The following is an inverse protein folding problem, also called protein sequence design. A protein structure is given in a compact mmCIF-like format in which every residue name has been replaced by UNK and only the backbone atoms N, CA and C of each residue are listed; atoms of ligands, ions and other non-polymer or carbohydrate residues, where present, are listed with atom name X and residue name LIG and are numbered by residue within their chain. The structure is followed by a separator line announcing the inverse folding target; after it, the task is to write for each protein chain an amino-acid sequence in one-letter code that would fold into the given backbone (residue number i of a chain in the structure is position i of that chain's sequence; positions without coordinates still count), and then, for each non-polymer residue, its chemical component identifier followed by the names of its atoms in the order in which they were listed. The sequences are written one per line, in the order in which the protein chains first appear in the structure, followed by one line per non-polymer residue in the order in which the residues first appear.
data_IF_758781213035
#
_entry.id   IF_758781213035
#
_cell.length_a   1.000
_cell.length_b   1.000
_cell.length_c   1.000
_cell.angle_alpha   90.00
_cell.angle_beta   90.00
_cell.angle_gamma   90.00
#
_symmetry.space_group_name_H-M   'P 1'
#
loop_
_entity.id
_entity.type
_entity.pdbx_description
1 polymer ?
#
# COMPACT_ATOMS: atom_id res chain seq x y z
N UNK A 1 -12.53 8.27 -16.03
CA UNK A 1 -11.93 9.28 -15.12
C UNK A 1 -10.21 9.42 -16.03
N UNK A 2 -9.40 10.65 -15.99
CA UNK A 2 -7.48 10.52 -16.47
C UNK A 2 -7.45 10.66 -14.95
N UNK A 3 -6.18 10.02 -15.33
CA UNK A 3 -5.40 10.34 -13.70
C UNK A 3 -4.56 11.53 -13.67
N UNK A 4 -3.83 12.13 -14.89
CA UNK A 4 -3.36 13.33 -15.08
C UNK A 4 -4.72 14.95 -14.69
N UNK A 5 -5.81 14.58 -14.89
CA UNK A 5 -7.00 15.89 -14.10
C UNK A 5 -6.96 15.22 -12.75
N UNK A 6 -7.24 14.39 -12.17
CA UNK A 6 -7.74 13.56 -10.91
C UNK A 6 -6.89 13.37 -10.43
N UNK A 7 -5.89 13.36 -10.45
CA UNK A 7 -4.66 12.56 -9.45
C UNK A 7 -4.61 11.17 -9.06
N UNK A 8 -6.04 10.32 -9.33
CA UNK A 8 -6.48 9.17 -9.36
C UNK A 8 -7.21 8.32 -10.16
N UNK A 9 -7.10 7.24 -10.35
CA UNK A 9 -7.78 6.48 -11.30
C UNK A 9 -8.07 5.51 -10.71
N UNK A 10 -9.43 4.83 -10.86
CA UNK A 10 -9.53 3.29 -10.75
C UNK A 10 -9.58 2.06 -11.72
N UNK A 11 -8.55 1.43 -11.83
CA UNK A 11 -8.47 0.30 -12.82
C UNK A 11 -9.07 -1.14 -11.97
N UNK A 12 -10.56 -1.14 -12.81
CA UNK A 12 -11.01 -2.62 -13.06
C UNK A 12 -10.29 -3.79 -13.45
N UNK A 13 -10.07 -4.89 -12.25
CA UNK A 13 -9.52 -6.12 -12.67
C UNK A 13 -8.53 -5.93 -13.33
N UNK A 14 -7.45 -4.74 -12.67
CA UNK A 14 -5.92 -4.60 -12.98
C UNK A 14 -5.07 -6.03 -12.88
N UNK A 15 -5.70 -6.80 -12.11
CA UNK A 15 -5.75 -8.44 -12.02
C UNK A 15 -6.54 -9.36 -12.17
N UNK A 16 -6.75 -10.03 -12.46
CA UNK A 16 -7.68 -11.75 -12.36
C UNK A 16 -8.44 -12.02 -10.66
N UNK A 17 -9.42 -11.84 -10.93
CA UNK A 17 -10.45 -12.64 -9.16
C UNK A 17 -9.60 -13.73 -9.11
N UNK A 18 -8.85 -14.66 -10.09
CA UNK A 18 -8.55 -15.82 -9.15
C UNK A 18 -6.58 -15.43 -8.93
N UNK A 19 -6.32 -14.82 -9.29
CA UNK A 19 -4.73 -14.28 -9.03
C UNK A 19 -4.85 -13.74 -7.93
N UNK A 20 -6.35 -12.59 -7.46
CA UNK A 20 -6.06 -12.09 -6.35
C UNK A 20 -6.33 -12.75 -5.07
N UNK A 21 -7.33 -13.78 -5.49
CA UNK A 21 -7.44 -14.50 -4.76
C UNK A 21 -6.42 -15.35 -4.02
N UNK A 22 -5.44 -16.14 -5.44
CA UNK A 22 -4.11 -16.72 -4.89
C UNK A 22 -3.36 -16.09 -4.20
N UNK A 23 -3.23 -14.71 -4.42
CA UNK A 23 -2.63 -14.02 -3.30
C UNK A 23 -2.33 -13.26 -2.00
N UNK A 24 -4.25 -13.75 -1.75
CA UNK A 24 -5.02 -13.35 -0.88
C UNK A 24 -4.40 -14.54 0.12
N UNK A 25 -4.78 -16.14 -0.27
CA UNK A 25 -4.76 -16.56 0.46
C UNK A 25 -3.18 -17.36 0.73
N UNK A 26 -2.41 -17.66 -0.03
CA UNK A 26 -1.01 -16.92 -0.19
C UNK A 26 -0.46 -16.06 1.44
N UNK A 27 -1.25 -15.04 1.37
CA UNK A 27 -0.96 -13.99 2.29
C UNK A 27 -1.42 -14.75 3.40
N UNK A 28 -2.11 -14.76 3.69
CA UNK A 28 -2.90 -15.77 4.45
C UNK A 28 -2.17 -16.84 5.78
N UNK A 29 -1.97 -17.43 4.28
CA UNK A 29 -0.85 -18.79 4.95
C UNK A 29 0.24 -18.21 5.70
N UNK A 30 0.42 -16.81 5.10
CA UNK A 30 2.08 -16.80 5.42
C UNK A 30 2.25 -16.14 6.76
N UNK A 31 0.88 -15.72 7.43
CA UNK A 31 0.58 -14.63 8.45
C UNK A 31 0.36 -15.79 9.59
N UNK A 32 -0.33 -16.84 8.95
CA UNK A 32 -0.60 -18.35 10.24
C UNK A 32 0.63 -18.66 10.47
N UNK A 33 1.77 -19.05 9.09
CA UNK A 33 2.94 -19.44 9.43
C UNK A 33 3.60 -18.69 10.01
N UNK A 34 3.78 -17.38 10.00
CA UNK A 34 4.77 -16.47 10.50
C UNK A 34 4.29 -16.22 12.65
N UNK A 35 2.99 -16.43 12.60
CA UNK A 35 2.61 -16.39 13.76
C UNK A 35 3.12 -17.47 14.73
N UNK A 36 2.72 -18.88 13.88
CA UNK A 36 3.28 -20.11 14.68
C UNK A 36 4.82 -20.03 14.68
N UNK A 37 5.50 -19.72 13.94
CA UNK A 37 6.79 -19.20 14.28
C UNK A 37 7.31 -18.34 15.21
N UNK A 38 6.62 -17.47 15.53
CA UNK A 38 6.87 -16.90 16.86
C UNK A 38 6.15 -16.81 18.17
N UNK A 39 5.21 -17.59 17.71
CA UNK A 39 4.21 -18.14 19.19
C UNK A 39 5.43 -19.29 19.45
N UNK A 40 6.17 -20.29 18.62
CA UNK A 40 6.82 -21.31 19.24
C UNK A 40 8.50 -20.86 19.40
N UNK A 41 9.07 -19.43 19.34
CA UNK A 41 9.79 -18.97 19.05
C UNK A 41 11.14 -19.41 18.29
N UNK A 42 10.93 -19.89 16.93
CA UNK A 42 11.53 -20.45 15.89
C UNK A 42 12.24 -19.51 15.44
N UNK A 43 11.85 -18.18 15.58
CA UNK A 43 11.99 -17.05 15.00
C UNK A 43 12.28 -15.71 15.91
N UNK A 44 13.34 -14.91 15.71
CA UNK A 44 13.48 -13.67 16.60
C UNK A 44 12.07 -12.72 16.67
N UNK A 45 11.32 -12.09 17.81
CA UNK A 45 10.16 -11.05 17.45
C UNK A 45 11.34 -10.12 16.70
N UNK A 46 11.93 -9.63 16.85
CA UNK A 46 12.71 -8.70 15.55
C UNK A 46 12.98 -9.17 14.02
N UNK A 47 12.91 -10.18 13.92
CA UNK A 47 12.52 -10.96 12.11
C UNK A 47 11.22 -10.16 11.21
N UNK A 48 11.65 -9.40 10.67
CA UNK A 48 10.58 -8.58 9.51
C UNK A 48 10.92 -9.67 8.24
N UNK A 49 11.06 -10.91 7.83
CA UNK A 49 11.47 -11.48 6.76
C UNK A 49 10.07 -12.57 6.62
N UNK A 50 9.22 -12.82 7.61
CA UNK A 50 8.05 -13.45 7.47
C UNK A 50 6.77 -12.10 7.74
N UNK A 51 6.95 -10.80 7.97
CA UNK A 51 6.11 -9.62 8.33
C UNK A 51 5.90 -9.52 9.64
N UNK A 52 5.27 -8.28 10.09
CA UNK A 52 5.23 -8.03 11.49
C UNK A 52 3.84 -7.54 12.43
N UNK A 53 3.64 -7.32 13.31
CA UNK A 53 2.58 -7.10 14.14
C UNK A 53 2.21 -5.66 14.68
N UNK A 54 3.54 -5.33 14.65
CA UNK A 54 4.33 -3.64 14.96
C UNK A 54 3.85 -2.44 14.15
N UNK A 55 2.97 -2.48 13.50
CA UNK A 55 3.18 -1.45 12.54
C UNK A 55 2.06 -0.44 13.34
N UNK A 56 3.10 0.88 13.92
CA UNK A 56 2.64 2.30 14.54
C UNK A 56 1.20 2.46 13.51
N UNK A 57 1.21 2.64 12.19
CA UNK A 57 -0.58 3.22 11.41
C UNK A 57 -1.18 2.13 11.86
N UNK A 58 -1.31 0.83 12.10
CA UNK A 58 -2.33 0.01 12.31
C UNK A 58 -2.00 -1.28 13.03
N UNK A 59 -1.66 -0.97 14.61
CA UNK A 59 -1.09 -1.66 15.80
C UNK A 59 -2.28 -3.24 15.56
N UNK A 60 -1.31 -3.81 15.78
CA UNK A 60 -1.76 -5.14 16.31
C UNK A 60 -2.33 -6.20 14.67
N UNK A 61 -2.05 -5.46 13.21
CA UNK A 61 -1.89 -5.83 12.25
C UNK A 61 -1.30 -6.25 11.58
N UNK A 62 -1.19 -7.66 10.74
CA UNK A 62 -0.27 -8.49 10.13
C UNK A 62 0.14 -7.42 8.80
N UNK A 63 1.04 -7.11 8.53
CA UNK A 63 1.76 -6.89 7.67
C UNK A 63 2.98 -7.19 7.21
N UNK A 64 3.25 -6.90 5.90
CA UNK A 64 4.95 -6.83 4.84
C UNK A 64 5.52 -6.56 4.31
N UNK A 65 6.27 -5.94 4.53
CA UNK A 65 6.88 -5.24 3.57
C UNK A 65 8.31 -5.72 2.51
N UNK A 66 8.10 -5.25 1.09
CA UNK A 66 8.53 -6.14 0.36
C UNK A 66 8.49 -7.91 0.10
N UNK A 67 7.24 -8.11 0.25
CA UNK A 67 7.10 -9.59 0.19
C UNK A 67 7.03 -9.91 -1.29
N UNK A 68 8.41 -11.09 -1.66
CA UNK A 68 8.66 -11.39 -3.18
C UNK A 68 7.19 -11.86 -4.22
N UNK A 69 6.39 -12.08 -3.80
CA UNK A 69 4.82 -12.64 -4.52
C UNK A 69 4.47 -11.21 -4.79
N UNK A 70 4.24 -9.80 -3.60
CA UNK A 70 3.85 -8.86 -3.63
C UNK A 70 5.09 -8.16 -4.50
N UNK A 71 5.96 -7.93 -4.35
CA UNK A 71 6.49 -7.01 -5.43
C UNK A 71 6.83 -8.18 -7.25
N UNK A 72 6.41 -9.31 -7.33
CA UNK A 72 6.68 -9.68 -8.33
C UNK A 72 5.37 -8.99 -9.05
N UNK A 73 4.06 -8.56 -8.49
CA UNK A 73 2.72 -7.64 -8.79
C UNK A 73 3.49 -6.42 -9.02
N UNK A 74 4.13 -5.94 -8.17
CA UNK A 74 4.75 -4.84 -8.61
C UNK A 74 5.58 -4.77 -9.96
N UNK A 75 6.28 -5.29 -10.36
CA UNK A 75 6.91 -5.59 -11.67
C UNK A 75 6.27 -5.61 -12.48
N UNK A 76 5.01 -6.71 -12.29
CA UNK A 76 4.01 -7.10 -13.61
C UNK A 76 2.88 -5.74 -13.92
N UNK A 77 3.01 -5.00 -13.24
CA UNK A 77 2.05 -3.75 -12.96
C UNK A 77 2.60 -2.97 -13.69
N UNK A 78 3.57 -2.71 -13.54
CA UNK A 78 4.50 -1.92 -13.88
C UNK A 78 4.26 -0.63 -15.68
N UNK A 79 3.43 -1.83 -16.46
CA UNK A 79 3.39 -1.37 -17.93
C UNK A 79 1.67 -0.95 -17.52
N UNK A 80 1.03 -1.10 -16.85
CA UNK A 80 -0.20 -1.07 -16.64
C UNK A 80 -0.66 0.33 -15.77
N UNK A 81 0.51 0.41 -15.00
CA UNK A 81 1.04 1.45 -14.27
C UNK A 81 1.32 2.67 -15.26
N UNK A 82 1.96 2.75 -16.28
CA UNK A 82 2.51 3.52 -16.80
C UNK A 82 1.91 4.02 -17.79
N UNK A 83 0.53 3.04 -18.72
CA UNK A 83 -0.10 3.53 -19.33
C UNK A 83 -1.39 4.39 -18.71
N UNK A 84 -1.82 3.96 -17.68
CA UNK A 84 -3.05 4.62 -16.76
C UNK A 84 -2.66 6.09 -16.37
N UNK A 85 -0.68 6.20 -15.94
CA UNK A 85 -0.89 7.34 -15.33
C UNK A 85 0.11 8.46 -16.78
N UNK A 86 0.22 7.50 -17.87
CA UNK A 86 0.92 8.40 -18.78
C UNK A 86 2.82 8.84 -17.97
N UNK A 87 3.28 8.00 -17.25
CA UNK A 87 4.27 8.43 -16.68
C UNK A 87 5.04 7.42 -17.03
N UNK A 88 6.41 7.52 -16.90
CA UNK A 88 7.78 6.58 -16.70
C UNK A 88 8.05 6.32 -15.45
N UNK A 89 7.56 5.35 -14.72
CA UNK A 89 8.16 4.82 -13.33
C UNK A 89 9.19 4.00 -12.64
N UNK A 90 9.94 4.56 -12.08
CA UNK A 90 10.28 3.33 -11.36
C UNK A 90 9.72 2.35 -9.72
N UNK A 91 9.81 1.44 -9.82
CA UNK A 91 9.33 0.67 -8.91
C UNK A 91 9.71 1.02 -8.02
N UNK A 92 9.52 0.85 -6.55
CA UNK A 92 10.16 1.22 -5.16
C UNK A 92 9.97 0.24 -4.18
N UNK A 93 8.32 -0.16 -3.89
CA UNK A 93 8.94 -1.67 -3.20
C UNK A 93 7.37 -1.93 -3.03
N UNK A 94 6.71 -3.35 -2.41
CA UNK A 94 5.39 -3.29 -2.38
C UNK A 94 5.32 -3.59 -0.40
N UNK A 95 3.99 -2.86 -0.50
CA UNK A 95 3.23 -3.67 1.41
C UNK A 95 2.38 -3.79 1.53
N UNK A 96 1.81 -5.09 2.29
CA UNK A 96 0.60 -6.23 2.00
C UNK A 96 0.21 -6.24 3.43
N UNK A 97 -1.00 -6.17 3.89
CA UNK A 97 -1.60 -5.88 5.20
C UNK A 97 -3.03 -7.10 4.84
N UNK A 98 -3.15 -7.44 6.07
CA UNK A 98 -4.28 -8.27 6.65
C UNK A 98 -5.01 -7.25 7.73
N UNK A 99 -5.38 -6.99 7.28
CA UNK A 99 -6.51 -5.66 8.19
C UNK A 99 -7.44 -6.45 9.42
N UNK A 100 -7.78 -5.98 10.53
CA UNK A 100 -8.80 -7.45 11.13
C UNK A 100 -10.03 -6.05 11.53
N UNK A 101 -11.20 -6.49 11.71
CA UNK A 101 -12.33 -5.92 12.32
C UNK A 101 -11.90 -4.81 13.65
N UNK A 102 -12.60 -4.00 13.29
CA UNK A 102 -11.88 -3.08 14.28
C UNK A 102 -10.96 -1.95 13.61
N UNK A 103 -10.07 -1.69 12.66
CA UNK A 103 -8.71 -1.55 12.33
C UNK A 103 -9.42 0.08 11.33
N UNK A 104 -8.88 0.65 11.82
CA UNK A 104 -8.76 2.56 11.16
C UNK A 104 -7.75 2.56 10.19
N UNK A 105 -7.59 3.44 9.48
CA UNK A 105 -6.48 3.76 8.28
C UNK A 105 -6.85 5.21 8.51
N UNK A 106 -6.03 6.04 9.31
CA UNK A 106 -6.13 7.60 9.52
C UNK A 106 -6.07 8.28 8.18
N UNK A 107 -6.59 9.40 8.37
CA UNK A 107 -6.23 10.72 7.51
C UNK A 107 -4.39 10.52 7.62
N UNK A 108 -3.91 10.31 5.93
CA UNK A 108 -2.42 10.89 5.72
C UNK A 108 -1.93 10.68 4.26
N UNK A 109 -1.07 11.78 4.06
CA UNK A 109 -0.60 11.53 3.03
C UNK A 109 0.55 10.40 3.07
N UNK A 110 1.43 10.15 1.96
CA UNK A 110 2.46 9.00 1.85
C UNK A 110 3.93 9.74 1.87
N UNK A 111 4.94 8.94 2.22
CA UNK A 111 6.00 9.44 2.20
C UNK A 111 6.84 9.23 0.46
N UNK A 112 8.20 10.33 0.45
CA UNK A 112 8.31 10.39 -1.48
C UNK A 112 8.60 9.11 -1.90
N UNK A 113 8.84 7.57 -1.33
CA UNK A 113 8.49 6.98 -2.08
C UNK A 113 7.50 6.10 -2.30
N UNK A 114 6.28 6.87 -2.25
CA UNK A 114 4.94 6.43 -2.30
C UNK A 114 4.22 7.49 -3.13
N UNK A 115 4.89 8.39 -4.44
CA UNK A 115 4.97 9.27 -4.87
C UNK A 115 3.23 9.07 -5.82
N UNK A 116 3.45 7.67 -6.43
CA UNK A 116 2.65 7.44 -7.13
C UNK A 116 1.96 5.81 -6.34
N UNK A 117 1.06 5.66 -6.17
CA UNK A 117 0.60 5.06 -4.97
C UNK A 117 -0.38 3.75 -5.46
N UNK A 118 -0.46 2.32 -5.06
CA UNK A 118 -1.89 1.92 -5.61
C UNK A 118 -2.43 1.12 -3.85
N UNK A 119 -3.81 1.14 -4.49
CA UNK A 119 -4.34 0.03 -3.43
C UNK A 119 -4.45 -1.01 -3.97
N UNK A 120 -4.39 -2.64 -3.86
CA UNK A 120 -5.41 -3.09 -4.60
C UNK A 120 -6.15 -4.53 -3.18
N UNK A 121 -7.41 -4.37 -3.40
CA UNK A 121 -8.18 -5.30 -2.79
C UNK A 121 -7.70 -7.04 -3.42
N UNK A 122 -7.32 -7.83 -2.20
CA UNK A 122 -7.04 -8.98 -2.51
C UNK A 122 -8.35 -10.15 -2.35
N UNK A 123 -8.87 -9.64 -1.06
CA UNK A 123 -9.74 -10.56 -0.56
C UNK A 123 -10.16 -10.30 0.44
N UNK A 124 -11.16 -10.98 0.95
CA UNK A 124 -11.58 -11.00 2.57
C UNK A 124 -12.97 -9.53 2.43
N UNK A 125 -13.34 -8.60 3.28
CA UNK A 125 -14.71 -7.99 3.20
C UNK A 125 -14.09 -6.83 2.23
N UNK A 126 -14.77 -6.01 1.65
CA UNK A 126 -15.09 -5.41 0.68
C UNK A 126 -14.70 -3.78 0.95
N UNK A 127 -13.80 -3.12 1.98
CA UNK A 127 -13.62 -1.99 2.51
C UNK A 127 -13.32 -0.68 1.99
N UNK A 128 -14.09 0.24 2.05
CA UNK A 128 -13.49 1.35 1.14
C UNK A 128 -12.43 1.98 1.30
N UNK A 129 -12.24 2.49 0.81
CA UNK A 129 -10.69 3.51 0.81
C UNK A 129 -11.76 4.96 0.80
N UNK A 130 -11.13 6.65 1.26
CA UNK A 130 -11.48 7.82 1.26
C UNK A 130 -10.31 8.28 0.56
N UNK A 131 -10.20 9.19 -0.49
CA UNK A 131 -9.58 9.87 -0.70
C UNK A 131 -9.83 11.47 -1.04
N UNK A 132 -8.95 12.11 -0.72
CA UNK A 132 -9.75 14.05 -0.82
C UNK A 132 -8.92 14.40 -2.58
N UNK A 133 -9.51 14.52 -3.44
CA UNK A 133 -8.88 15.17 -4.20
C UNK A 133 -8.09 16.21 -4.14
N UNK A 134 -8.51 17.44 -3.36
CA UNK A 134 -7.65 18.69 -3.33
C UNK A 134 -6.35 18.51 -2.56
N UNK A 135 -5.33 18.37 -3.44
CA UNK A 135 -4.35 17.92 -2.27
C UNK A 135 -3.44 19.36 -1.83
N UNK A 136 -4.15 20.48 -1.73
CA UNK A 136 -4.14 21.60 -0.64
C UNK A 136 -4.59 20.95 0.63
N UNK A 137 -5.71 20.50 0.88
CA UNK A 137 -6.31 19.88 2.17
C UNK A 137 -5.03 18.84 2.74
N UNK A 138 -5.52 18.89 4.45
CA UNK A 138 -4.22 17.82 4.87
C UNK A 138 -2.78 17.76 4.74
N UNK A 139 -1.85 17.88 5.67
CA UNK A 139 -0.59 17.91 5.79
C UNK A 139 0.08 18.44 6.95
N UNK A 140 1.45 18.45 7.08
CA UNK A 140 1.58 18.45 8.41
C UNK A 140 2.14 20.03 8.46
N UNK A 141 1.36 20.16 9.70
CA UNK A 141 1.98 21.47 10.40
C UNK A 141 3.60 21.51 10.90
N UNK A 142 4.14 22.90 9.66
CA UNK A 142 5.37 23.07 10.36
C UNK A 142 5.71 23.46 11.19
N UNK A 143 4.80 23.61 12.13
CA UNK A 143 5.37 25.09 13.40
C UNK A 143 5.35 23.18 14.94
N UNK A 144 4.43 22.47 14.74
CA UNK A 144 4.35 21.60 15.72
C UNK A 144 4.98 20.20 15.16
N UNK A 145 5.23 19.53 13.74
CA UNK A 145 5.82 18.29 12.95
C UNK A 145 4.55 17.12 13.24
N UNK A 146 2.96 18.04 13.34
CA UNK A 146 1.72 16.59 13.49
C UNK A 146 1.48 17.06 12.49
N UNK A 147 0.28 15.54 11.86
CA UNK A 147 -0.10 15.72 10.83
C UNK A 147 -1.40 16.23 10.91
N UNK A 148 -2.08 17.19 10.19
CA UNK A 148 -3.41 18.08 10.03
C UNK A 148 -3.98 17.78 9.70
N UNK A 149 -5.37 16.75 9.51
CA UNK A 149 -5.99 16.10 8.85
C UNK A 149 -7.24 17.21 8.42
N UNK A 150 -8.03 16.86 7.00
CA UNK A 150 -8.51 17.44 6.69
C UNK A 150 -10.10 17.51 7.13
N UNK A 151 -11.29 18.17 7.04
CA UNK A 151 -12.41 18.16 7.46
C UNK A 151 -13.58 17.68 6.74
N UNK A 152 -13.06 17.01 5.30
CA UNK A 152 -13.63 16.52 3.94
C UNK A 152 -13.59 15.31 4.36
N UNK A 153 -14.88 14.95 3.77
CA UNK A 153 -15.44 13.61 3.31
C UNK A 153 -15.11 13.10 2.28
N UNK A 154 -14.33 13.56 1.66
CA UNK A 154 -13.17 13.15 0.42
C UNK A 154 -14.33 12.00 -0.28
N UNK A 155 -13.88 11.30 -1.66
CA UNK A 155 -14.23 10.47 -2.05
C UNK A 155 -14.18 8.64 -2.17
N UNK A 156 -15.36 8.49 -1.83
CA UNK A 156 -15.41 7.06 -1.45
C UNK A 156 -15.23 6.69 -2.74
N UNK A 157 -14.09 5.45 -2.10
CA UNK A 157 -14.06 4.36 -3.62
C UNK A 157 -14.15 2.88 -3.16
N UNK A 158 -14.80 1.88 -3.39
CA UNK A 158 -14.98 0.89 -3.62
C UNK A 158 -14.47 0.10 -4.57
N UNK A 159 -13.83 -1.29 -3.69
CA UNK A 159 -12.54 -2.13 -5.00
C UNK A 159 -13.35 -3.51 -5.01
N UNK A 160 -13.32 -4.08 -5.81
CA UNK A 160 -13.85 -5.82 -5.94
C UNK A 160 -12.24 -6.19 -5.81
N UNK A 161 -12.21 -7.18 -5.46
CA UNK A 161 -10.69 -8.84 -5.58
C UNK A 161 -10.24 -8.29 -6.96
N UNK A 162 -9.15 -7.83 -7.24
CA UNK A 162 -8.23 -7.54 -8.55
C UNK A 162 -8.74 -6.18 -9.09
N UNK A 163 -9.53 -5.53 -8.47
CA UNK A 163 -9.82 -3.84 -8.53
C UNK A 163 -8.23 -3.23 -8.02
N UNK A 164 -7.74 -2.11 -8.74
CA UNK A 164 -6.85 -1.32 -8.42
C UNK A 164 -7.20 0.42 -8.32
N UNK A 165 -7.16 1.03 -6.70
CA UNK A 165 -6.75 2.45 -7.21
C UNK A 165 -5.68 2.88 -7.41
N UNK A 166 -5.22 3.79 -8.44
CA UNK A 166 -3.95 4.63 -8.09
C UNK A 166 -4.17 6.11 -7.88
N UNK A 167 -3.07 6.38 -7.25
CA UNK A 167 -3.71 7.84 -6.41
C UNK A 167 -1.55 8.65 -6.77
N UNK A 168 -1.67 10.14 -6.39
CA UNK A 168 -0.89 10.31 -5.93
C UNK A 168 -0.39 10.27 -4.00
N UNK A 169 0.41 9.23 -3.96
CA UNK A 169 -0.18 9.26 -2.21
C UNK A 169 0.53 10.40 -1.35
N UNK A 170 1.50 11.10 -1.85
CA UNK A 170 2.38 11.76 -1.13
C UNK A 170 1.37 13.13 -1.25
N UNK A 171 0.17 13.50 -2.89
CA UNK A 171 -0.03 14.60 -2.63
C UNK A 171 -1.66 14.62 -2.17
N UNK A 172 -2.11 13.75 -2.01
CA UNK A 172 -3.36 13.35 -1.52
C UNK A 172 -3.59 12.80 -0.67
N UNK A 173 -4.61 13.58 0.38
CA UNK A 173 -5.19 12.80 1.54
C UNK A 173 -5.91 11.22 1.16
N UNK A 174 -5.53 10.09 2.23
CA UNK A 174 -6.26 9.34 2.20
C UNK A 174 -6.50 8.48 3.22
N UNK A 175 -7.50 7.70 3.62
CA UNK A 175 -7.87 7.01 4.67
C UNK A 175 -9.36 6.19 4.53
N UNK A 176 -9.46 5.01 6.01
CA UNK A 176 -10.28 4.07 5.83
C UNK A 176 -10.54 4.12 6.88
N UNK A 177 -12.37 4.28 7.38
CA UNK A 177 -13.16 4.37 8.56
C UNK A 177 -12.51 2.92 9.15
N UNK A 178 -13.68 2.80 10.01
CA UNK A 178 -13.71 1.55 10.91
C UNK A 178 -13.71 -0.19 10.04
N UNK A 179 -13.05 -0.54 9.68
CA UNK A 179 -13.53 -1.78 9.19
C UNK A 179 -14.70 -2.96 9.97
N UNK A 180 -15.98 -3.41 9.67
CA UNK A 180 -17.02 -3.84 10.00
C UNK A 180 -16.76 -5.72 9.68
N UNK A 181 -16.12 -5.99 8.54
CA UNK A 181 -15.81 -7.33 8.19
C UNK A 181 -14.57 -8.22 9.06
N UNK A 182 -14.62 -9.09 9.30
CA UNK A 182 -13.56 -9.83 10.11
C UNK A 182 -12.02 -9.66 9.41
N UNK A 183 -11.24 -9.68 8.10
CA UNK A 183 -10.45 -9.16 7.50
C UNK A 183 -10.78 -8.16 6.13
N UNK A 184 -9.78 -7.79 6.15
CA UNK A 184 -9.72 -7.13 4.60
C UNK A 184 -8.28 -7.28 3.89
N UNK A 185 -7.81 -8.30 3.02
CA UNK A 185 -6.38 -8.22 2.39
C UNK A 185 -6.32 -7.07 1.32
N UNK A 186 -5.01 -6.75 1.45
CA UNK A 186 -4.80 -5.41 0.40
C UNK A 186 -3.73 -4.89 0.27
N UNK A 187 -3.04 -4.93 -0.90
CA UNK A 187 -1.45 -4.69 -1.58
C UNK A 187 -1.78 -3.34 -1.72
N UNK A 188 -0.60 -2.61 -1.34
CA UNK A 188 -0.15 -1.57 -1.88
C UNK A 188 1.03 -1.66 -2.35
N UNK A 189 1.52 -0.88 -4.02
CA UNK A 189 2.64 -1.14 -4.71
C UNK A 189 2.53 0.52 -5.13
N UNK A 190 4.19 0.57 -4.60
CA UNK A 190 4.85 1.92 -4.74
C UNK A 190 6.21 2.55 -5.66
N UNK A 191 5.16 3.36 -6.40
CA UNK A 191 6.56 3.86 -7.31
C UNK A 191 6.67 5.68 -7.36
N UNK A 192 7.99 5.84 -7.99
CA UNK A 192 7.90 7.21 -8.40
C UNK A 192 8.17 7.79 -9.78
N UNK A 193 7.60 8.76 -10.42
CA UNK A 193 8.11 9.04 -11.28
C UNK A 193 9.48 9.26 -11.61
N UNK A 194 10.22 8.93 -12.80
CA UNK A 194 11.56 8.75 -13.24
C UNK A 194 11.72 10.45 -13.46
N UNK A 195 10.92 11.76 -13.74
CA UNK A 195 11.11 12.97 -13.85
C UNK A 195 10.93 13.82 -12.34
N UNK A 196 10.64 12.89 -11.54
CA UNK A 196 10.84 13.82 -9.59
C UNK A 196 12.26 13.55 -9.50
N UNK A 197 12.49 14.32 -8.69
CA UNK A 197 13.94 15.04 -8.34
C UNK A 197 14.21 13.46 -7.41
N UNK A 198 15.62 12.77 -7.03
CA UNK A 198 15.48 11.89 -6.84
C UNK A 198 14.56 10.23 -6.60
N UNK A 199 14.41 10.48 -7.84
CA UNK A 199 13.45 9.31 -7.77
C UNK A 199 14.42 8.03 -8.62
N UNK A 200 15.51 8.35 -9.32
CA UNK A 200 16.38 7.25 -9.86
C UNK A 200 17.19 6.77 -8.15
N UNK A 201 17.70 7.75 -7.72
CA UNK A 201 18.52 7.20 -6.17
C UNK A 201 17.51 6.32 -5.47
N UNK A 202 16.12 6.28 -5.70
CA UNK A 202 15.14 5.85 -5.04
C UNK A 202 14.59 4.68 -4.98
N UNK A 203 15.28 4.11 -6.71
CA UNK A 203 14.89 2.89 -6.85
C UNK A 203 14.81 1.99 -5.95
N UNK A 204 13.57 1.06 -6.16
CA UNK A 204 13.84 -0.13 -5.18
C UNK A 204 13.90 -0.06 -3.83
N UNK A 205 13.58 1.37 -3.54
CA UNK A 205 12.91 2.33 -2.32
C UNK A 205 14.90 2.22 -1.82
N UNK A 206 15.82 2.20 -2.07
CA UNK A 206 17.12 2.34 -1.59
C UNK A 206 17.68 0.82 -1.57
N UNK A 207 17.11 -0.53 -1.73
CA UNK A 207 17.64 -1.16 -1.60
C UNK A 207 18.36 -1.55 -2.71
N UNK A 208 19.27 -2.76 -2.90
CA UNK A 208 19.78 -3.35 -3.65
C UNK A 208 18.92 -3.92 -4.47
N UNK A 209 18.01 -4.68 -4.29
CA UNK A 209 16.93 -4.89 -5.53
C UNK A 209 15.26 -5.61 -4.61
N UNK A 210 14.61 -5.58 -5.86
CA UNK A 210 13.38 -5.97 -4.75
C UNK A 210 13.37 -7.30 -4.13
N UNK A 211 12.51 -7.71 -3.56
CA UNK A 211 12.18 -9.20 -2.44
C UNK A 211 13.27 -8.73 -1.20
N UNK A 212 14.01 -7.73 -0.94
CA UNK A 212 15.22 -7.26 0.06
C UNK A 212 14.44 -6.78 1.27
N UNK A 213 14.69 -7.24 2.70
CA UNK A 213 13.81 -6.37 3.64
C UNK A 213 14.42 -4.60 3.99
N UNK A 214 14.04 -4.28 4.74
CA UNK A 214 14.34 -2.67 4.63
C UNK A 214 15.65 -2.30 5.03
N UNK A 215 15.81 -3.16 6.35
CA UNK A 215 17.44 -3.19 6.60
C UNK A 215 18.04 -2.82 5.73
N UNK A 216 18.40 -3.40 4.35
CA UNK A 216 19.12 -3.68 3.62
C UNK A 216 19.12 -2.75 2.78
N UNK A 217 18.76 -1.03 2.86
CA UNK A 217 18.60 0.11 2.23
C UNK A 217 20.22 0.67 1.90
N UNK A 218 20.80 1.30 1.38
CA UNK A 218 21.79 1.76 1.11
C UNK A 218 21.62 2.86 1.89
#
# INVERSE_FOLDING_TARGET
MSFKKNKYVVIKEAISKDLAKFCYDYFMMKKKVARTMFDNRYISQFTEYFGVWNDQQVPDTYSHYSDIVMETLLVKLLPVMEKQTSLKLNPNYSYARIYKKGDVLHKHKDRFSCEISTTMHLGGGCWPIYLEPDASQGGVDEKTGNYKASKSKGVKVMLEPGDMLVYRGNELEHWRDKLTFDDCGQVFLHYNNLKTKGSKENIYDKRIHLGLPAELKK
#
